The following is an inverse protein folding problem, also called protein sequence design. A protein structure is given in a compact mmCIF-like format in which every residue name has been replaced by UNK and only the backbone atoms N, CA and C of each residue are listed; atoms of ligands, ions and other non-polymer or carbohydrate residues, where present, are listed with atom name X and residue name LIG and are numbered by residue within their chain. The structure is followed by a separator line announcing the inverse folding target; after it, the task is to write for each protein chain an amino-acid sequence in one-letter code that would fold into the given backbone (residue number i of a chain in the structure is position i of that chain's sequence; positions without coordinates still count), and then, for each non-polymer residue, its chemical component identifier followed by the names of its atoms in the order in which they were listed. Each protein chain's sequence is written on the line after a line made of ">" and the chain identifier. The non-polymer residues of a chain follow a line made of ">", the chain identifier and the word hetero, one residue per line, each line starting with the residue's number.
data_IF_665301024858
#
_entry.id   IF_665301024858
#
_cell.length_a   1.000
_cell.length_b   1.000
_cell.length_c   1.000
_cell.angle_alpha   90.00
_cell.angle_beta   90.00
_cell.angle_gamma   90.00
#
_symmetry.space_group_name_H-M   'P 1'
#
loop_
_entity.id
_entity.type
_entity.pdbx_description
1 polymer ?
#
# COMPACT_ATOMS: atom_id res chain seq x y z
N UNK A 1 0.51 17.03 21.25
CA UNK A 1 -0.12 17.86 21.28
C UNK A 1 -0.63 17.19 19.76
N UNK A 2 -1.66 16.20 19.85
CA UNK A 2 -2.07 15.49 18.67
C UNK A 2 -3.05 16.26 17.91
N UNK A 3 -2.85 16.59 16.18
CA UNK A 3 -3.58 17.18 15.38
C UNK A 3 -4.78 16.02 15.08
N UNK A 4 -5.62 16.33 15.63
CA UNK A 4 -6.76 15.37 15.29
C UNK A 4 -6.86 15.34 13.85
N UNK A 5 -6.74 14.68 13.72
CA UNK A 5 -7.42 14.30 11.75
C UNK A 5 -8.81 14.32 12.08
N UNK A 6 -9.80 15.22 11.22
CA UNK A 6 -11.33 15.11 11.04
C UNK A 6 -11.40 14.21 10.29
N UNK A 7 -11.29 12.70 10.16
CA UNK A 7 -11.60 11.72 9.19
C UNK A 7 -13.06 10.99 9.86
N UNK A 8 -13.80 11.93 9.07
CA UNK A 8 -15.28 11.43 9.52
C UNK A 8 -15.64 10.23 10.09
N UNK A 9 -16.18 10.50 11.46
CA UNK A 9 -16.74 9.49 11.93
C UNK A 9 -18.47 9.63 12.01
N UNK A 10 -18.81 9.27 10.77
CA UNK A 10 -20.43 8.74 10.55
C UNK A 10 -20.45 8.46 9.27
N UNK A 11 -21.40 7.31 8.75
CA UNK A 11 -21.39 6.98 7.13
C UNK A 11 -22.20 7.96 6.40
N UNK A 12 -21.58 8.63 5.20
CA UNK A 12 -22.63 9.56 4.22
C UNK A 12 -23.74 8.71 3.99
N UNK A 13 -25.60 9.21 4.17
CA UNK A 13 -26.40 8.67 3.84
C UNK A 13 -26.03 9.51 2.67
N UNK A 14 -26.63 8.53 1.33
CA UNK A 14 -26.20 8.62 -0.14
C UNK A 14 -24.53 8.74 -0.38
N UNK A 15 -24.15 8.57 -1.08
CA UNK A 15 -22.86 8.40 -1.95
C UNK A 15 -23.56 10.02 -3.02
N UNK A 16 -22.54 10.93 -2.51
CA UNK A 16 -22.26 12.33 -2.73
C UNK A 16 -22.04 12.55 -4.47
N UNK A 17 -23.24 12.81 -5.27
CA UNK A 17 -22.49 12.62 -6.92
C UNK A 17 -21.54 13.72 -7.37
N UNK A 18 -21.50 14.32 -6.39
CA UNK A 18 -20.18 15.10 -6.67
C UNK A 18 -18.62 14.05 -6.35
N UNK A 19 -18.98 13.45 -5.09
CA UNK A 19 -17.63 12.56 -4.89
C UNK A 19 -17.56 11.67 -5.60
N UNK A 20 -18.85 10.72 -6.56
CA UNK A 20 -18.80 9.87 -7.52
C UNK A 20 -18.04 10.47 -9.13
N UNK A 21 -18.61 11.35 -8.99
CA UNK A 21 -17.73 12.19 -10.26
C UNK A 21 -16.14 12.61 -10.24
N UNK A 22 -16.12 13.22 -8.85
CA UNK A 22 -14.56 13.49 -8.35
C UNK A 22 -14.11 12.19 -8.62
N UNK A 23 -13.97 10.96 -8.29
CA UNK A 23 -14.00 9.61 -8.25
C UNK A 23 -13.36 9.37 -9.73
N UNK A 24 -14.21 9.15 -10.35
CA UNK A 24 -14.28 8.64 -12.35
C UNK A 24 -13.27 9.76 -12.91
N UNK A 25 -13.41 11.53 -12.54
CA UNK A 25 -12.63 12.11 -13.09
C UNK A 25 -10.89 11.95 -12.85
N UNK A 26 -10.75 11.51 -11.35
CA UNK A 26 -9.22 10.86 -10.70
C UNK A 26 -8.60 9.71 -11.42
N UNK A 27 -9.55 8.95 -12.42
CA UNK A 27 -9.54 7.73 -13.06
C UNK A 27 -8.54 7.74 -14.33
N UNK A 28 -9.64 9.08 -14.90
CA UNK A 28 -9.46 9.60 -16.35
C UNK A 28 -8.01 10.13 -16.26
N UNK A 29 -7.60 11.39 -15.04
CA UNK A 29 -6.81 12.27 -14.97
C UNK A 29 -5.59 11.10 -15.01
N UNK A 30 -5.67 10.23 -14.05
CA UNK A 30 -4.41 8.95 -13.87
C UNK A 30 -3.95 8.42 -14.95
N UNK A 31 -5.15 7.95 -15.74
CA UNK A 31 -4.96 7.09 -17.36
C UNK A 31 -4.28 7.90 -18.27
N UNK A 32 -4.86 9.13 -18.59
CA UNK A 32 -4.74 10.11 -19.67
C UNK A 32 -3.22 10.32 -19.18
N UNK A 33 -2.81 10.35 -17.87
CA UNK A 33 -1.51 10.88 -17.93
C UNK A 33 -0.36 9.94 -17.21
N UNK A 34 -0.22 8.89 -17.89
CA UNK A 34 0.18 7.62 -16.81
C UNK A 34 1.65 7.69 -17.17
N UNK A 35 2.08 8.15 -18.22
CA UNK A 35 3.81 8.12 -18.19
C UNK A 35 4.31 9.39 -17.17
N UNK A 36 3.88 10.35 -17.44
CA UNK A 36 4.28 11.63 -16.01
C UNK A 36 3.99 10.95 -14.61
N UNK A 37 2.55 10.60 -14.59
CA UNK A 37 2.14 10.03 -13.10
C UNK A 37 3.45 9.16 -12.75
N UNK A 38 3.60 8.15 -13.36
CA UNK A 38 4.97 6.76 -12.97
C UNK A 38 6.09 7.41 -13.00
N UNK A 39 6.79 8.56 -14.00
CA UNK A 39 7.88 9.31 -13.45
C UNK A 39 7.68 9.86 -12.43
N UNK A 40 6.64 10.63 -12.27
CA UNK A 40 6.53 11.49 -10.72
C UNK A 40 6.49 10.47 -9.33
N UNK A 41 5.94 8.99 -9.62
CA UNK A 41 5.47 8.01 -8.46
C UNK A 41 6.89 7.61 -8.05
N UNK A 42 8.14 7.86 -9.25
CA UNK A 42 9.45 6.69 -9.09
C UNK A 42 10.42 7.63 -8.32
N UNK A 43 9.92 9.30 -8.83
CA UNK A 43 10.83 10.18 -8.41
C UNK A 43 10.45 10.47 -6.81
N UNK A 44 9.70 9.93 -6.61
CA UNK A 44 8.81 10.58 -4.99
C UNK A 44 9.62 9.07 -4.11
N UNK A 45 9.36 7.86 -5.00
CA UNK A 45 10.06 6.92 -3.97
C UNK A 45 11.53 6.78 -3.81
N UNK A 46 12.56 7.16 -4.80
CA UNK A 46 13.56 7.54 -4.97
C UNK A 46 14.06 8.66 -4.03
N UNK A 47 13.22 9.74 -4.04
CA UNK A 47 13.31 10.76 -3.37
C UNK A 47 13.35 10.51 -1.62
N UNK A 48 12.40 10.44 -1.29
CA UNK A 48 12.33 9.31 0.12
C UNK A 48 13.19 8.51 0.41
N UNK A 49 13.32 7.31 -0.15
CA UNK A 49 14.51 6.75 0.38
C UNK A 49 15.82 6.49 -0.43
N UNK A 50 16.31 7.68 -1.00
CA UNK A 50 17.71 7.94 -1.27
C UNK A 50 18.80 7.74 0.06
N UNK A 51 18.66 7.85 0.96
CA UNK A 51 19.50 7.56 1.95
C UNK A 51 19.36 5.69 2.34
N UNK A 52 18.70 5.54 2.05
CA UNK A 52 18.36 3.60 2.49
C UNK A 52 19.10 2.83 2.38
N UNK A 53 19.94 2.03 3.15
CA UNK A 53 21.08 1.02 2.62
C UNK A 53 20.96 0.35 1.36
N UNK A 54 19.67 0.02 0.89
CA UNK A 54 19.37 -0.63 -0.09
C UNK A 54 19.80 0.23 -1.33
N UNK A 55 19.29 1.52 -1.09
CA UNK A 55 19.49 2.38 -2.68
C UNK A 55 20.73 2.79 -2.58
N UNK A 56 21.57 2.93 -1.60
CA UNK A 56 23.10 3.23 -1.56
C UNK A 56 23.81 1.71 -2.01
N UNK A 57 23.45 1.03 -1.82
CA UNK A 57 24.01 -0.42 -2.33
C UNK A 57 24.51 -0.35 -3.87
N UNK A 58 23.43 0.42 -4.80
CA UNK A 58 23.26 0.58 -5.90
C UNK A 58 24.29 1.44 -6.58
N UNK A 59 24.71 2.72 -5.59
CA UNK A 59 25.33 3.58 -5.48
C UNK A 59 24.20 4.85 -6.66
N UNK A 60 23.04 4.74 -6.19
CA UNK A 60 22.10 6.04 -6.89
C UNK A 60 22.58 7.66 -6.60
N UNK A 61 22.91 7.64 -5.53
CA UNK A 61 23.33 8.60 -4.81
C UNK A 61 22.67 9.94 -4.90
N UNK A 62 21.52 9.90 -4.59
CA UNK A 62 20.30 10.62 -4.55
C UNK A 62 19.60 10.75 -6.11
N UNK A 63 20.04 10.30 -6.90
CA UNK A 63 19.52 10.30 -8.23
C UNK A 63 17.69 9.81 -8.12
N UNK A 64 16.69 10.30 -8.89
CA UNK A 64 15.96 10.29 -9.18
C UNK A 64 15.20 10.12 -9.96
N UNK A 65 15.69 10.15 -11.24
CA UNK A 65 15.07 9.80 -12.96
C UNK A 65 15.27 8.92 -13.07
N UNK A 66 14.13 7.85 -13.95
CA UNK A 66 14.01 6.86 -14.65
C UNK A 66 14.92 6.13 -15.33
N UNK A 67 15.94 7.09 -15.80
CA UNK A 67 17.10 6.23 -16.60
C UNK A 67 18.47 5.79 -15.63
N UNK A 68 19.38 6.58 -14.71
CA UNK A 68 19.92 6.07 -14.19
C UNK A 68 18.96 5.07 -12.69
N UNK A 69 17.91 5.02 -12.55
CA UNK A 69 17.63 4.16 -12.08
C UNK A 69 17.32 2.68 -12.59
N UNK A 70 17.18 2.59 -13.94
CA UNK A 70 17.27 1.30 -14.42
C UNK A 70 18.82 1.25 -15.08
N UNK A 71 19.26 1.78 -15.11
CA UNK A 71 21.01 1.19 -15.50
C UNK A 71 21.58 0.98 -13.85
N UNK A 72 21.31 1.31 -13.02
CA UNK A 72 21.67 0.94 -11.67
C UNK A 72 21.07 -0.13 -10.43
N UNK A 73 19.92 0.07 -10.69
CA UNK A 73 19.07 -1.08 -9.98
C UNK A 73 18.73 -2.07 -10.56
N UNK A 74 18.81 -3.15 -9.64
CA UNK A 74 19.04 -4.38 -10.57
C UNK A 74 17.33 -5.21 -10.38
N UNK A 75 17.24 -5.98 -11.46
CA UNK A 75 15.73 -7.09 -11.39
C UNK A 75 15.80 -7.43 -10.13
N UNK A 76 15.42 -7.85 -9.27
CA UNK A 76 15.45 -8.79 -8.01
C UNK A 76 13.97 -9.94 -7.58
N UNK A 77 14.08 -10.51 -7.07
CA UNK A 77 13.66 -11.71 -7.09
C UNK A 77 13.18 -11.50 -5.10
N UNK A 78 12.58 -12.06 -4.72
CA UNK A 78 12.23 -11.75 -3.05
C UNK A 78 13.13 -12.84 -2.45
N UNK A 79 14.00 -14.03 -3.10
CA UNK A 79 15.01 -14.19 -2.46
C UNK A 79 16.44 -13.75 -1.91
N UNK A 80 16.87 -12.72 -2.98
CA UNK A 80 17.44 -11.82 -2.65
C UNK A 80 17.83 -10.62 -1.74
N UNK A 81 15.93 -10.24 -1.32
CA UNK A 81 15.24 -9.81 -0.26
C UNK A 81 15.93 -9.99 1.51
N UNK A 82 15.92 -11.54 0.99
CA UNK A 82 15.77 -12.30 2.12
C UNK A 82 16.51 -11.80 3.21
N UNK A 83 17.79 -11.22 3.53
CA UNK A 83 18.57 -10.48 4.47
C UNK A 83 17.90 -9.59 4.73
N UNK A 84 17.36 -8.76 3.96
CA UNK A 84 17.06 -7.40 4.16
C UNK A 84 15.64 -7.43 5.44
N UNK A 85 15.07 -7.82 4.88
CA UNK A 85 13.55 -8.21 5.75
C UNK A 85 14.01 -9.14 6.88
N UNK A 86 14.66 -10.44 6.95
CA UNK A 86 15.74 -11.07 8.20
C UNK A 86 15.93 -10.02 8.97
N UNK A 87 16.83 -8.98 8.99
CA UNK A 87 17.20 -8.07 9.63
C UNK A 87 16.36 -6.96 10.13
N UNK A 88 15.34 -6.55 9.72
CA UNK A 88 14.22 -5.72 10.00
C UNK A 88 12.96 -6.45 10.95
N UNK A 89 12.76 -8.12 10.83
CA UNK A 89 12.01 -8.99 11.18
C UNK A 89 12.64 -9.59 13.01
N UNK A 90 14.01 -8.87 12.85
CA UNK A 90 14.64 -9.43 14.38
C UNK A 90 14.78 -7.86 14.46
N UNK A 91 14.32 -6.66 14.32
CA UNK A 91 14.62 -5.34 15.12
C UNK A 91 15.40 -4.70 14.97
N UNK A 92 16.07 -4.80 13.40
CA UNK A 92 16.98 -3.75 12.72
C UNK A 92 15.71 -2.57 12.51
N UNK A 93 16.17 -1.54 12.97
CA UNK A 93 15.32 -0.10 12.83
C UNK A 93 15.85 0.70 12.01
N UNK A 94 17.09 0.39 11.27
CA UNK A 94 17.61 1.43 10.63
C UNK A 94 17.04 1.16 9.04
N UNK A 95 17.08 2.37 8.47
CA UNK A 95 16.38 2.54 7.14
C UNK A 95 17.01 1.82 5.85
N UNK A 96 16.59 0.25 6.07
CA UNK A 96 17.16 -0.55 5.03
C UNK A 96 16.77 -0.49 3.71
N UNK A 97 15.31 -0.41 4.03
CA UNK A 97 14.45 -0.99 2.73
C UNK A 97 14.03 0.10 2.30
N UNK A 98 13.64 1.12 3.35
CA UNK A 98 12.40 2.63 3.37
C UNK A 98 12.82 3.39 4.58
N UNK A 99 12.99 4.80 4.16
CA UNK A 99 13.24 5.81 5.05
C UNK A 99 12.47 5.77 6.01
N UNK A 100 10.95 5.31 6.12
CA UNK A 100 10.09 5.23 7.35
C UNK A 100 9.97 4.12 8.02
N UNK A 101 9.50 3.70 9.22
CA UNK A 101 9.70 2.51 9.66
C UNK A 101 8.69 1.62 9.18
N UNK A 102 9.07 0.16 9.05
CA UNK A 102 8.17 -0.66 8.76
C UNK A 102 7.23 -0.79 10.26
N UNK A 103 5.86 -0.87 9.72
CA UNK A 103 4.48 -0.65 10.51
C UNK A 103 4.37 -2.21 11.06
N UNK A 104 4.50 -3.22 9.72
CA UNK A 104 3.82 -4.49 10.00
C UNK A 104 4.39 -5.30 8.67
N UNK A 105 4.56 -6.91 8.53
CA UNK A 105 4.62 -7.97 7.55
C UNK A 105 3.53 -8.00 7.10
N UNK A 106 3.23 -7.82 5.76
CA UNK A 106 1.63 -8.52 4.71
C UNK A 106 2.35 -9.78 4.30
N UNK A 107 2.17 -10.81 5.04
CA UNK A 107 2.02 -12.48 4.53
C UNK A 107 1.61 -12.66 2.99
N UNK A 108 2.16 -12.85 1.89
CA UNK A 108 1.62 -13.41 0.76
C UNK A 108 1.36 -14.95 0.91
N UNK A 109 0.59 -15.14 0.05
CA UNK A 109 -0.13 -16.19 -0.15
C UNK A 109 1.22 -17.42 -1.25
N UNK A 110 2.09 -16.53 -1.69
CA UNK A 110 3.41 -17.53 -2.28
C UNK A 110 4.01 -17.19 -0.96
N UNK A 111 5.21 -18.44 -1.18
CA UNK A 111 5.92 -19.08 -0.36
C UNK A 111 7.25 -19.21 -0.97
N UNK A 112 8.27 -19.07 0.21
CA UNK A 112 9.75 -19.40 -0.12
C UNK A 112 10.21 -20.41 0.59
N UNK A 113 11.00 -21.58 0.31
CA UNK A 113 11.35 -22.47 1.43
C UNK A 113 10.19 -23.01 2.03
N UNK A 114 9.11 -23.22 1.93
CA UNK A 114 7.87 -23.81 2.89
C UNK A 114 7.04 -22.78 3.35
N UNK A 115 7.91 -21.10 3.55
CA UNK A 115 6.97 -20.49 4.55
C UNK A 115 6.89 -18.83 3.55
N UNK A 116 5.61 -18.42 4.04
CA UNK A 116 4.96 -17.51 2.71
C UNK A 116 6.20 -15.95 2.95
N UNK A 117 5.59 -15.47 2.10
CA UNK A 117 6.75 -14.21 2.01
C UNK A 117 6.20 -13.19 3.16
N UNK A 118 7.74 -12.48 3.33
CA UNK A 118 7.23 -11.67 4.39
C UNK A 118 6.63 -10.12 3.86
N UNK A 119 6.28 -9.21 3.34
CA UNK A 119 6.57 -8.31 2.81
C UNK A 119 6.36 -6.68 3.44
N UNK A 120 7.19 -6.47 3.92
CA UNK A 120 7.37 -4.99 4.45
C UNK A 120 6.43 -4.24 4.03
N UNK A 121 5.58 -3.23 5.14
CA UNK A 121 4.54 -2.25 4.42
C UNK A 121 5.00 -1.16 5.60
N UNK A 122 4.72 0.49 5.14
CA UNK A 122 4.91 1.45 6.27
C UNK A 122 3.35 2.17 6.36
N UNK A 123 3.15 2.81 7.23
CA UNK A 123 1.50 3.01 7.27
C UNK A 123 0.84 4.00 6.31
N UNK A 124 1.74 4.76 5.97
CA UNK A 124 0.88 5.84 4.51
C UNK A 124 0.55 4.90 3.19
N UNK A 125 0.80 3.46 3.49
CA UNK A 125 0.66 2.39 2.36
C UNK A 125 -1.01 1.98 2.61
N UNK A 126 -1.57 2.42 3.56
CA UNK A 126 -2.82 2.61 3.98
C UNK A 126 -3.75 2.55 3.38
N UNK A 127 -3.60 4.01 3.13
CA UNK A 127 -4.17 5.42 2.78
C UNK A 127 -4.10 5.36 1.00
N UNK A 128 -3.16 4.53 0.48
CA UNK A 128 -2.52 4.56 -0.82
C UNK A 128 -3.97 3.31 -1.10
N UNK A 129 -4.25 2.06 -0.51
CA UNK A 129 -4.94 0.91 -0.48
C UNK A 129 -6.28 1.60 -0.35
N UNK A 130 -6.64 2.33 0.82
CA UNK A 130 -8.21 2.74 0.90
C UNK A 130 -8.91 3.74 -0.43
N UNK A 131 -7.97 4.62 -0.64
CA UNK A 131 -7.97 4.93 -2.19
C UNK A 131 -8.68 4.37 -3.26
N UNK A 132 -7.39 3.21 -3.42
CA UNK A 132 -8.44 2.08 -5.00
C UNK A 132 -9.77 1.64 -4.40
N UNK A 133 -10.22 1.25 -2.90
CA UNK A 133 -11.06 0.40 -2.73
C UNK A 133 -12.41 1.36 -2.98
N UNK A 134 -12.00 3.06 -2.62
CA UNK A 134 -13.10 4.14 -2.67
C UNK A 134 -13.75 4.20 -3.88
N UNK A 135 -12.62 3.94 -5.23
CA UNK A 135 -12.84 3.82 -6.87
C UNK A 135 -13.35 2.72 -7.06
N UNK A 136 -13.60 1.40 -6.82
CA UNK A 136 -14.44 0.65 -6.56
C UNK A 136 -16.32 1.16 -7.02
N UNK A 137 -16.87 1.28 -6.49
CA UNK A 137 -18.08 1.62 -5.86
C UNK A 137 -18.75 3.04 -7.32
N UNK A 138 -17.68 3.84 -7.37
CA UNK A 138 -17.81 4.84 -8.58
C UNK A 138 -18.15 3.97 -9.82
N UNK A 139 -16.60 3.21 -10.61
CA UNK A 139 -16.93 2.48 -11.64
C UNK A 139 -18.12 1.65 -11.39
N UNK A 140 -19.01 0.40 -10.34
CA UNK A 140 -19.64 -0.35 -10.65
C UNK A 140 -21.15 0.11 -10.51
N UNK A 141 -21.13 1.74 -10.55
CA UNK A 141 -22.37 2.28 -10.68
C UNK A 141 -23.18 2.94 -11.49
N UNK A 142 -21.72 2.83 -12.52
CA UNK A 142 -21.94 3.06 -14.46
C UNK A 142 -22.64 2.33 -15.10
N UNK A 143 -22.14 0.58 -14.24
CA UNK A 143 -23.24 0.20 -15.13
C UNK A 143 -23.84 -0.88 -13.91
N UNK A 144 -24.09 -0.84 -13.07
CA UNK A 144 -25.10 -1.82 -11.83
C UNK A 144 -25.82 -0.54 -11.60
N UNK A 145 -26.87 0.32 -11.36
CA UNK A 145 -27.54 1.60 -10.92
C UNK A 145 -28.27 0.88 -9.62
N UNK A 146 -28.28 2.20 -8.99
CA UNK A 146 -29.26 1.83 -7.47
C UNK A 146 -28.41 0.55 -6.66
N UNK A 147 -27.01 0.74 -6.60
CA UNK A 147 -26.73 0.05 -5.80
C UNK A 147 -26.41 0.51 -4.14
N UNK A 148 -26.42 1.68 -4.35
CA UNK A 148 -26.66 2.30 -2.92
C UNK A 148 -27.51 2.32 -2.25
N UNK A 149 -29.10 1.41 -3.06
CA UNK A 149 -30.26 1.41 -2.32
C UNK A 149 -30.46 -0.03 -1.97
N UNK A 150 -28.97 -1.06 -1.43
CA UNK A 150 -29.09 -2.04 -1.01
C UNK A 150 -28.26 -2.02 -0.14
N UNK A 151 -27.94 -3.19 0.53
CA UNK A 151 -26.93 -4.08 1.03
C UNK A 151 -25.86 -5.01 0.74
N UNK A 152 -25.04 -4.96 0.68
CA UNK A 152 -23.93 -6.27 -0.12
C UNK A 152 -23.89 -7.36 1.15
N UNK A 153 -23.96 -8.83 0.35
CA UNK A 153 -23.48 -9.99 1.54
C UNK A 153 -22.28 -10.04 1.07
N UNK A 154 -21.14 -9.79 2.03
CA UNK A 154 -19.81 -10.24 1.93
C UNK A 154 -19.28 -11.23 2.98
N UNK A 155 -18.53 -12.16 2.77
CA UNK A 155 -18.59 -13.45 3.80
C UNK A 155 -16.59 -13.10 3.64
N UNK A 156 -16.58 -12.45 4.69
CA UNK A 156 -14.92 -11.95 4.99
C UNK A 156 -14.44 -12.73 6.11
N UNK A 157 -12.85 -13.60 5.86
CA UNK A 157 -12.36 -13.78 6.82
C UNK A 157 -11.45 -13.79 6.89
N UNK A 158 -11.08 -13.45 8.01
CA UNK A 158 -9.77 -13.06 8.70
C UNK A 158 -8.92 -14.40 9.21
N UNK A 159 -7.36 -14.32 8.84
CA UNK A 159 -6.47 -15.54 8.85
C UNK A 159 -5.34 -15.25 9.98
N UNK A 160 -4.79 -16.46 10.88
CA UNK A 160 -4.65 -16.07 12.15
C UNK A 160 -2.67 -15.09 11.26
N UNK A 161 -2.44 -14.25 13.11
CA UNK A 161 -1.73 -13.44 12.63
C UNK A 161 -0.65 -13.94 13.17
N UNK A 162 1.29 -13.97 13.18
CA UNK A 162 2.38 -13.93 13.85
C UNK A 162 2.71 -12.66 14.12
N UNK A 163 3.41 -13.26 14.68
CA UNK A 163 4.99 -11.89 15.44
C UNK A 163 6.02 -11.98 15.08
N UNK A 164 6.95 -11.67 14.63
CA UNK A 164 8.14 -11.73 13.94
C UNK A 164 9.13 -11.77 15.32
N UNK A 165 10.43 -11.96 15.72
CA UNK A 165 11.25 -12.00 16.53
C UNK A 165 11.49 -10.94 17.41
N UNK A 166 11.05 -9.32 16.54
CA UNK A 166 11.22 -8.26 16.85
C UNK A 166 10.19 -7.04 17.59
N UNK A 167 8.58 -8.94 17.19
CA UNK A 167 7.55 -8.13 17.61
C UNK A 167 6.49 -7.43 16.93
N UNK A 168 6.99 -7.32 15.47
CA UNK A 168 5.98 -6.44 14.49
C UNK A 168 5.38 -7.74 13.79
N UNK A 169 4.00 -7.43 13.78
CA UNK A 169 2.72 -8.13 13.05
C UNK A 169 3.03 -8.98 11.58
N UNK A 170 3.25 -10.24 11.58
CA UNK A 170 2.96 -10.88 10.42
C UNK A 170 1.54 -11.19 9.75
N UNK A 171 0.90 -10.78 8.85
CA UNK A 171 -0.23 -11.15 8.23
C UNK A 171 -0.90 -10.70 7.14
N UNK A 172 -1.86 -11.82 6.55
CA UNK A 172 -2.21 -11.03 5.44
C UNK A 172 -2.87 -9.92 5.06
N UNK A 173 -3.03 -9.37 3.75
CA UNK A 173 -3.53 -8.34 3.99
C UNK A 173 -4.32 -7.88 3.98
N UNK A 174 -5.57 -8.64 4.01
CA UNK A 174 -6.97 -8.47 4.22
C UNK A 174 -7.19 -8.45 5.90
N UNK A 175 -7.54 -6.89 6.19
CA UNK A 175 -7.76 -6.83 7.70
C UNK A 175 -9.18 -6.53 8.03
N UNK A 176 -10.05 -6.53 8.93
CA UNK A 176 -11.55 -6.40 9.64
C UNK A 176 -11.36 -5.44 9.15
N UNK A 177 -10.52 -4.30 9.90
CA UNK A 177 -10.34 -2.66 9.52
C UNK A 177 -10.87 -2.12 7.69
N UNK A 178 -10.63 -2.98 7.15
CA UNK A 178 -11.22 -3.21 5.50
C UNK A 178 -12.91 -3.42 5.35
N UNK A 179 -13.25 -3.73 6.88
CA UNK A 179 -14.64 -4.32 6.92
C UNK A 179 -15.42 -3.22 7.61
N UNK A 180 -15.19 -1.75 7.21
CA UNK A 180 -16.08 -0.66 7.70
C UNK A 180 -17.05 0.02 6.56
N UNK A 181 -17.63 -0.96 5.76
CA UNK A 181 -19.27 -0.66 5.46
C UNK A 181 -19.49 -1.51 6.18
N UNK A 182 -20.47 -0.39 7.14
CA UNK A 182 -21.60 -0.80 7.49
C UNK A 182 -21.59 -2.50 7.61
N UNK A 183 -21.70 -2.57 8.79
CA UNK A 183 -21.98 -4.12 9.74
C UNK A 183 -23.43 -3.32 10.13
N UNK A 184 -24.40 -4.54 9.98
CA UNK A 184 -25.84 -4.34 10.36
C UNK A 184 -26.62 -2.76 10.61
#
# INVERSE_FOLDING_TARGET
>A
MAIESEILLEPPSSVDEKSLNNALDFIEEMTKNTDSNQERVLAEILAQNAETEYLNRFGLNGATDRETFKSKVAVITYEDLIPDIQRIAKGDTSPILCAHPISEFLTSSGTSAGERKLMPTIHQEMDRRLLLCSLITPVMNQYVPNLDKGKALHFLFIKAETKTPSGLVARPVIKAETIHEKTI
#
